data_IF_053719678159
#
_entry.id   IF_053719678159
#
_cell.length_a   1.000
_cell.length_b   1.000
_cell.length_c   1.000
_cell.angle_alpha   90.00
_cell.angle_beta   90.00
_cell.angle_gamma   90.00
#
_symmetry.space_group_name_H-M   'P 1'
#
loop_
_entity.id
_entity.type
_entity.pdbx_description
1 polymer ?
#
# COMPACT_ATOMS: atom_id res chain seq x y z
N UNK A 1 -11.47 -5.24 -39.66
CA UNK A 1 -10.94 -6.57 -39.44
C UNK A 1 -9.82 -7.41 -39.88
N UNK A 2 -9.34 -7.54 -41.57
CA UNK A 2 -8.54 -8.17 -42.15
C UNK A 2 -6.98 -7.34 -41.45
N UNK A 3 -6.98 -6.25 -41.55
CA UNK A 3 -5.85 -5.53 -41.63
C UNK A 3 -5.02 -5.53 -40.02
N UNK A 4 -5.53 -5.78 -39.21
CA UNK A 4 -5.10 -6.17 -38.00
C UNK A 4 -4.65 -7.60 -37.77
N UNK A 5 -5.32 -8.24 -38.05
CA UNK A 5 -4.96 -9.31 -38.60
C UNK A 5 -3.60 -10.20 -38.78
N UNK A 6 -3.39 -9.87 -40.16
CA UNK A 6 -2.30 -10.02 -41.01
C UNK A 6 -0.89 -10.24 -40.75
N UNK A 7 -0.39 -9.47 -39.91
CA UNK A 7 0.89 -9.48 -38.83
C UNK A 7 0.52 -9.92 -37.67
N UNK A 8 0.52 -11.15 -37.27
CA UNK A 8 0.70 -11.35 -36.04
C UNK A 8 1.85 -10.77 -35.16
N UNK A 9 1.84 -10.22 -34.09
CA UNK A 9 2.67 -9.23 -32.99
C UNK A 9 3.76 -10.22 -33.00
N UNK A 10 5.21 -10.70 -32.86
CA UNK A 10 6.25 -11.35 -32.26
C UNK A 10 5.33 -11.57 -30.77
N UNK A 11 6.30 -13.19 -30.55
CA UNK A 11 5.31 -13.61 -28.98
C UNK A 11 6.43 -12.52 -28.37
N UNK A 12 5.59 -11.82 -27.21
CA UNK A 12 5.69 -11.36 -25.89
C UNK A 12 6.70 -11.90 -25.41
N UNK A 13 8.19 -11.46 -25.39
CA UNK A 13 8.68 -12.00 -24.50
C UNK A 13 8.66 -12.50 -22.74
N UNK A 14 8.76 -13.82 -22.78
CA UNK A 14 8.41 -14.29 -21.36
C UNK A 14 8.84 -13.64 -20.16
N UNK A 15 8.21 -12.71 -19.62
CA UNK A 15 8.69 -11.57 -18.08
C UNK A 15 9.54 -12.66 -16.98
N UNK A 16 10.00 -14.02 -16.76
CA UNK A 16 10.55 -14.99 -17.09
C UNK A 16 11.82 -14.27 -16.27
N UNK A 17 12.32 -13.29 -15.77
CA UNK A 17 13.67 -13.28 -14.51
C UNK A 17 12.42 -12.73 -13.14
N UNK A 18 11.72 -13.97 -12.56
CA UNK A 18 11.27 -13.21 -11.45
C UNK A 18 12.49 -13.48 -10.76
N UNK A 19 13.37 -13.74 -10.78
CA UNK A 19 14.79 -13.90 -9.99
C UNK A 19 15.06 -12.26 -10.05
N UNK A 20 15.10 -11.15 -10.52
CA UNK A 20 15.29 -10.09 -10.86
C UNK A 20 14.30 -8.82 -10.34
N UNK A 21 12.98 -9.80 -10.28
CA UNK A 21 11.93 -9.00 -9.73
C UNK A 21 12.09 -9.25 -8.14
N UNK A 22 12.17 -10.95 -7.83
CA UNK A 22 12.41 -11.32 -6.52
C UNK A 22 13.88 -10.50 -5.94
N UNK A 23 14.81 -10.49 -6.24
CA UNK A 23 16.18 -10.04 -5.73
C UNK A 23 15.63 -8.60 -5.63
N UNK A 24 15.07 -7.24 -6.56
CA UNK A 24 14.53 -6.27 -6.56
C UNK A 24 13.97 -6.23 -5.27
N UNK A 25 13.09 -6.79 -4.97
CA UNK A 25 11.99 -6.73 -3.88
C UNK A 25 11.92 -7.33 -2.36
N UNK A 26 12.71 -8.53 -2.59
CA UNK A 26 13.36 -8.81 -1.42
C UNK A 26 14.59 -7.98 -0.82
N UNK A 27 14.94 -7.37 -1.28
CA UNK A 27 16.25 -6.64 -0.89
C UNK A 27 15.84 -5.42 -0.52
N UNK A 28 14.30 -4.74 -1.56
CA UNK A 28 14.41 -3.16 -1.43
C UNK A 28 13.56 -2.83 0.43
N UNK A 29 14.86 -2.11 0.59
CA UNK A 29 14.30 -2.09 2.13
C UNK A 29 13.55 -0.72 2.76
N UNK A 30 12.40 -0.88 3.15
CA UNK A 30 11.00 -0.30 3.00
C UNK A 30 11.71 1.14 3.89
N UNK A 31 12.89 0.57 5.10
CA UNK A 31 12.97 1.79 5.65
C UNK A 31 14.81 1.66 5.46
N UNK A 32 15.53 2.77 5.60
CA UNK A 32 16.67 3.08 5.96
C UNK A 32 17.34 2.66 7.36
N UNK A 33 18.37 2.10 7.78
CA UNK A 33 18.86 2.10 9.03
C UNK A 33 18.59 2.56 9.80
N UNK A 34 19.25 4.53 9.68
CA UNK A 34 18.71 5.45 10.26
C UNK A 34 17.59 5.51 10.82
N UNK A 35 16.35 4.98 10.34
CA UNK A 35 15.23 5.07 10.39
C UNK A 35 14.20 4.07 11.48
N UNK A 36 15.34 2.98 12.13
CA UNK A 36 14.88 1.70 12.54
C UNK A 36 14.31 2.65 14.30
N UNK A 37 15.14 3.90 14.87
CA UNK A 37 15.13 3.96 15.80
C UNK A 37 15.03 5.45 15.77
N UNK A 38 13.98 5.92 15.60
CA UNK A 38 13.44 7.59 15.33
C UNK A 38 13.49 7.93 16.48
N UNK A 39 14.37 9.40 17.07
CA UNK A 39 13.98 9.66 17.94
C UNK A 39 12.40 9.72 18.71
N UNK A 40 12.07 9.94 19.79
CA UNK A 40 10.85 10.16 20.79
C UNK A 40 10.61 11.66 20.38
N UNK A 41 9.34 12.31 19.85
CA UNK A 41 9.15 13.40 19.38
C UNK A 41 8.73 13.92 21.11
N UNK A 42 9.51 15.57 21.51
CA UNK A 42 9.09 15.99 22.62
C UNK A 42 7.76 16.61 22.65
N UNK A 43 6.92 15.66 21.73
CA UNK A 43 5.17 16.32 22.60
C UNK A 43 4.94 15.81 23.72
N UNK A 44 3.92 16.67 24.33
CA UNK A 44 3.58 16.60 25.54
C UNK A 44 2.80 15.13 25.52
N UNK A 45 2.51 14.56 26.64
CA UNK A 45 1.96 13.28 26.86
C UNK A 45 -0.04 13.39 26.17
N UNK A 46 -0.32 13.25 25.11
CA UNK A 46 -1.55 13.21 24.60
C UNK A 46 -2.14 12.34 25.72
N UNK A 47 -3.13 13.26 26.76
CA UNK A 47 -3.85 12.44 27.65
C UNK A 47 -5.14 12.14 26.47
N UNK A 48 -5.36 10.92 26.54
CA UNK A 48 -6.76 10.19 26.22
C UNK A 48 -7.71 10.76 26.86
N UNK A 49 -9.02 11.36 26.26
CA UNK A 49 -10.07 11.39 26.97
C UNK A 49 -11.57 10.82 26.59
N UNK A 50 -11.97 10.05 27.91
CA UNK A 50 -12.90 9.02 27.48
C UNK A 50 -13.66 9.48 26.16
N UNK A 51 -14.38 8.53 25.57
CA UNK A 51 -15.35 9.53 24.46
C UNK A 51 -16.75 9.70 24.99
N UNK A 52 -17.38 10.73 25.01
CA UNK A 52 -17.99 11.68 24.68
C UNK A 52 -19.78 10.35 24.23
N UNK A 53 -19.87 9.34 25.02
CA UNK A 53 -21.05 8.69 24.72
C UNK A 53 -22.14 9.40 23.86
N UNK A 54 -22.37 9.10 22.60
CA UNK A 54 -23.56 9.35 21.74
C UNK A 54 -24.66 9.36 22.44
N UNK A 55 -25.75 9.92 22.54
CA UNK A 55 -26.70 9.78 23.08
C UNK A 55 -27.28 9.01 21.97
N UNK A 56 -28.40 7.74 21.32
CA UNK A 56 -28.92 7.16 20.62
C UNK A 56 -30.23 8.05 20.11
N UNK A 57 -30.38 8.53 18.85
CA UNK A 57 -30.93 8.78 17.99
C UNK A 57 -31.94 7.97 17.57
N UNK A 58 -33.37 8.07 18.14
CA UNK A 58 -33.95 7.25 17.89
C UNK A 58 -34.43 7.18 16.53
N UNK A 59 -34.72 5.81 14.88
CA UNK A 59 -35.47 5.90 14.32
C UNK A 59 -36.47 6.38 13.66
N UNK A 60 -37.34 7.78 13.22
CA UNK A 60 -38.56 7.60 12.44
C UNK A 60 -38.30 6.86 11.61
N UNK A 61 -39.50 5.58 11.55
CA UNK A 61 -40.31 4.96 10.80
C UNK A 61 -41.14 5.54 9.83
N UNK A 62 -40.83 5.57 8.63
CA UNK A 62 -41.98 6.06 7.51
C UNK A 62 -43.42 5.29 7.77
#
# INVERSE_FOLDING_TARGET
>A
MREITERLLEPKRLRSNPRVIKRKMSNWALKRTEHNNPPRPAIPAVTLVEPTKTSPTPRIKP
#
